data_IF_482376185673
#
_entry.id   IF_482376185673
#
_cell.length_a   1.000
_cell.length_b   1.000
_cell.length_c   1.000
_cell.angle_alpha   90.00
_cell.angle_beta   90.00
_cell.angle_gamma   90.00
#
_symmetry.space_group_name_H-M   'P 1'
#
loop_
_entity.id
_entity.type
_entity.pdbx_description
1 polymer ?
#
# COMPACT_ATOMS: atom_id res chain seq x y z
N UNK A 1 -8.13 -9.80 -6.46
CA UNK A 1 -7.82 -8.69 -6.12
C UNK A 1 -7.22 -8.57 -4.48
N UNK A 2 -6.69 -7.83 -3.83
CA UNK A 2 -6.37 -7.58 -2.57
C UNK A 2 -6.26 -5.97 -2.06
N UNK A 3 -6.93 -5.35 -2.97
CA UNK A 3 -7.40 -3.59 -2.82
C UNK A 3 -8.90 -3.90 -2.49
N UNK A 4 -9.49 -3.21 -1.70
CA UNK A 4 -10.68 -3.01 -1.37
C UNK A 4 -10.98 -2.73 0.37
N UNK A 5 -12.22 -2.96 0.31
CA UNK A 5 -12.81 -3.47 1.95
C UNK A 5 -13.24 -4.54 1.71
N UNK A 6 -13.38 -4.87 3.16
CA UNK A 6 -14.11 -5.82 3.75
C UNK A 6 -15.73 -6.31 3.42
N UNK A 7 -16.19 -4.94 3.89
CA UNK A 7 -17.76 -4.63 3.60
C UNK A 7 -18.36 -4.46 2.36
N UNK A 8 -17.35 -3.79 1.48
CA UNK A 8 -17.74 -3.20 -0.03
C UNK A 8 -17.06 -3.90 -1.04
N UNK A 9 -15.86 -5.05 -0.80
CA UNK A 9 -15.26 -5.89 -1.94
C UNK A 9 -14.51 -4.63 -2.46
N UNK A 10 -13.83 -5.69 -3.18
CA UNK A 10 -12.76 -4.79 -4.30
C UNK A 10 -13.06 -3.33 -4.84
N UNK A 11 -12.76 -2.38 -4.87
CA UNK A 11 -12.55 -1.35 -5.50
C UNK A 11 -11.91 -1.05 -6.86
N UNK A 12 -12.81 -0.10 -7.73
CA UNK A 12 -12.11 0.41 -8.87
C UNK A 12 -10.72 1.18 -8.84
N UNK A 13 -9.74 0.57 -9.41
CA UNK A 13 -8.52 1.36 -9.03
C UNK A 13 -8.70 3.07 -9.62
N UNK A 14 -8.90 4.15 -9.45
CA UNK A 14 -8.78 5.68 -10.09
C UNK A 14 -8.07 6.07 -11.14
N UNK A 15 -7.20 4.74 -11.42
CA UNK A 15 -5.79 4.99 -12.20
C UNK A 15 -5.52 3.73 -13.03
N UNK A 16 -5.33 3.66 -14.44
CA UNK A 16 -4.90 2.40 -15.30
C UNK A 16 -3.66 2.00 -14.54
N UNK A 17 -3.43 1.34 -13.94
CA UNK A 17 -2.10 0.51 -13.18
C UNK A 17 -1.62 -0.64 -14.35
N UNK A 18 -2.25 -0.89 -14.86
CA UNK A 18 -2.00 -1.89 -15.67
C UNK A 18 -1.08 -1.56 -16.89
N UNK A 19 -2.45 -0.13 -17.79
CA UNK A 19 -1.38 0.71 -18.46
C UNK A 19 -0.28 1.23 -18.39
N UNK A 20 -0.19 1.97 -17.31
CA UNK A 20 0.89 2.86 -16.69
C UNK A 20 1.92 2.07 -16.07
N UNK A 21 1.77 1.78 -14.82
CA UNK A 21 3.15 0.72 -14.11
C UNK A 21 2.90 -0.35 -15.09
N UNK A 22 2.14 -1.68 -15.41
CA UNK A 22 1.89 -2.69 -16.12
C UNK A 22 2.73 -2.50 -17.68
N UNK A 23 2.75 -1.16 -18.18
CA UNK A 23 2.80 -1.62 -19.24
C UNK A 23 4.07 -0.64 -20.16
N UNK A 24 3.24 1.03 -20.14
CA UNK A 24 4.20 2.06 -20.71
C UNK A 24 5.51 2.09 -19.49
N UNK A 25 5.50 2.02 -18.37
CA UNK A 25 7.21 2.16 -17.63
C UNK A 25 7.82 1.19 -17.82
N UNK A 26 7.44 -0.49 -18.25
CA UNK A 26 7.80 -1.66 -18.37
C UNK A 26 8.61 -1.35 -20.14
N UNK A 27 7.64 -0.82 -20.98
CA UNK A 27 8.16 -0.68 -22.42
C UNK A 27 9.25 0.36 -22.12
N UNK A 28 9.02 1.22 -21.27
CA UNK A 28 10.19 2.48 -21.31
C UNK A 28 11.70 1.84 -20.61
N UNK A 29 11.11 0.93 -19.91
CA UNK A 29 12.71 0.29 -19.16
C UNK A 29 13.49 -0.57 -20.34
N UNK A 30 12.36 -1.50 -21.28
CA UNK A 30 12.65 -2.15 -21.89
C UNK A 30 13.57 -1.24 -23.16
N UNK A 31 12.92 -0.50 -23.43
CA UNK A 31 13.29 0.61 -24.72
C UNK A 31 14.59 1.25 -24.10
N UNK A 32 14.95 1.34 -23.43
CA UNK A 32 16.17 2.17 -22.55
C UNK A 32 17.00 0.82 -22.43
N UNK A 33 16.58 0.04 -21.95
CA UNK A 33 17.77 -1.43 -21.87
C UNK A 33 18.46 -1.86 -23.61
N UNK A 34 17.66 -2.05 -24.66
CA UNK A 34 17.68 -2.55 -25.78
C UNK A 34 18.36 -0.64 -26.47
N UNK A 35 18.43 0.31 -25.95
CA UNK A 35 19.64 1.41 -26.35
C UNK A 35 20.67 1.33 -25.61
N UNK A 36 21.00 0.97 -24.53
CA UNK A 36 22.35 0.48 -23.84
C UNK A 36 22.59 -0.50 -24.76
N UNK A 37 22.29 -1.76 -25.18
CA UNK A 37 22.78 -3.14 -25.00
C UNK A 37 23.22 -2.24 -26.84
N UNK A 38 22.30 -2.43 -27.88
CA UNK A 38 22.90 -1.26 -29.28
C UNK A 38 23.95 -0.83 -29.20
N UNK A 39 24.64 0.28 -28.13
CA UNK A 39 25.68 1.06 -28.31
C UNK A 39 26.94 0.12 -28.14
N UNK A 40 27.27 -1.30 -27.93
CA UNK A 40 28.27 -2.02 -27.69
C UNK A 40 27.91 -3.15 -28.78
N UNK A 41 26.45 -3.48 -29.21
CA UNK A 41 26.51 -4.46 -30.21
C UNK A 41 25.97 -4.20 -31.85
N UNK A 42 25.94 -2.34 -32.20
CA UNK A 42 25.14 -1.92 -33.26
C UNK A 42 23.99 -2.54 -33.18
N UNK A 43 23.46 -3.27 -32.79
CA UNK A 43 22.08 -3.75 -33.01
C UNK A 43 20.77 -3.52 -32.32
N UNK A 44 19.55 -3.68 -32.70
CA UNK A 44 18.35 -3.43 -32.80
C UNK A 44 17.75 -4.69 -31.98
N UNK A 45 16.87 -4.51 -31.26
CA UNK A 45 16.08 -5.31 -30.60
C UNK A 45 14.82 -5.67 -30.61
N UNK A 46 13.95 -6.64 -30.90
CA UNK A 46 12.46 -6.51 -30.55
C UNK A 46 12.22 -6.44 -28.94
N UNK A 47 11.14 -6.06 -28.55
CA UNK A 47 10.53 -5.59 -27.71
C UNK A 47 8.98 -6.57 -27.10
N UNK A 48 8.93 -7.33 -26.86
CA UNK A 48 7.90 -7.63 -26.41
C UNK A 48 7.35 -7.15 -24.69
N UNK A 49 6.16 -6.70 -24.46
CA UNK A 49 5.67 -6.15 -23.33
C UNK A 49 4.24 -6.46 -23.00
N UNK A 50 3.82 -7.84 -22.28
CA UNK A 50 2.70 -7.79 -22.48
C UNK A 50 1.64 -7.32 -20.37
N UNK A 51 0.80 -6.49 -20.70
CA UNK A 51 0.84 -5.39 -19.36
C UNK A 51 0.44 -6.93 -18.29
N UNK A 52 -0.11 -7.66 -18.50
CA UNK A 52 -0.46 -9.37 -17.51
C UNK A 52 1.02 -9.36 -16.76
N UNK A 53 2.07 -9.74 -17.76
CA UNK A 53 3.22 -10.08 -17.11
C UNK A 53 3.77 -8.82 -16.09
N UNK A 54 4.39 -7.85 -16.73
CA UNK A 54 3.96 -6.48 -15.68
C UNK A 54 3.56 -6.46 -14.52
N UNK A 55 1.91 -5.97 -14.96
CA UNK A 55 1.41 -6.17 -13.74
C UNK A 55 1.61 -7.01 -12.45
N UNK A 56 1.56 -8.47 -12.64
CA UNK A 56 1.93 -9.79 -12.10
C UNK A 56 2.72 -9.24 -11.57
N UNK A 57 4.22 -8.86 -12.14
CA UNK A 57 5.50 -8.43 -11.54
C UNK A 57 5.67 -7.67 -10.09
N UNK A 58 4.58 -6.69 -10.03
CA UNK A 58 3.81 -5.76 -9.27
C UNK A 58 3.79 -6.25 -8.10
N UNK A 59 2.88 -7.53 -7.95
CA UNK A 59 2.54 -8.45 -6.55
C UNK A 59 4.18 -8.95 -5.77
N UNK A 60 5.07 -8.31 -6.34
CA UNK A 60 6.13 -8.92 -5.30
C UNK A 60 5.96 -9.43 -4.21
N UNK A 61 5.38 -8.34 -2.93
CA UNK A 61 4.99 -8.76 -1.37
C UNK A 61 3.82 -9.79 -0.98
N UNK A 62 3.03 -9.60 -1.92
CA UNK A 62 2.19 -10.60 -1.86
C UNK A 62 1.86 -11.90 -2.62
N UNK A 63 2.60 -11.99 -3.67
CA UNK A 63 3.16 -12.97 -4.23
C UNK A 63 4.12 -14.04 -3.62
N UNK A 64 5.01 -13.27 -3.50
CA UNK A 64 6.20 -13.77 -2.11
C UNK A 64 5.10 -14.42 -0.97
N UNK A 65 4.42 -14.08 -0.27
CA UNK A 65 3.58 -14.44 1.18
C UNK A 65 2.73 -15.66 0.20
N UNK A 66 2.23 -15.44 -1.19
CA UNK A 66 1.23 -16.65 -1.28
C UNK A 66 2.15 -17.87 -1.76
N UNK A 67 3.82 -17.70 -2.10
CA UNK A 67 4.41 -18.56 -2.55
C UNK A 67 5.65 -19.34 -2.05
N UNK A 68 5.78 -18.64 -0.88
CA UNK A 68 6.64 -18.85 0.18
C UNK A 68 5.69 -19.87 1.44
N UNK A 69 4.39 -18.99 1.45
CA UNK A 69 3.55 -19.66 2.92
C UNK A 69 2.54 -20.06 2.88
N UNK A 70 1.85 -19.85 1.46
CA UNK A 70 0.36 -20.54 1.15
C UNK A 70 -0.29 -18.86 1.50
N UNK A 71 0.15 -18.02 2.01
CA UNK A 71 -1.04 -17.03 2.49
C UNK A 71 -1.53 -16.22 1.00
N UNK A 72 -2.79 -16.58 0.93
CA UNK A 72 -3.73 -15.17 0.41
C UNK A 72 -4.27 -14.14 0.62
N UNK A 73 -3.73 -13.35 0.08
CA UNK A 73 -4.17 -11.91 0.00
C UNK A 73 -5.48 -11.61 -0.07
N UNK A 74 -5.96 -10.84 1.15
CA UNK A 74 -7.62 -10.46 0.80
C UNK A 74 -7.48 -8.92 1.31
N UNK A 75 -8.86 -8.89 0.86
CA UNK A 75 -8.98 -7.48 1.27
C UNK A 75 -9.23 -6.61 2.37
N UNK A 76 -8.45 -5.28 2.99
CA UNK A 76 -8.24 -5.18 4.80
C UNK A 76 -7.82 -6.12 5.47
N UNK A 77 -6.74 -6.56 5.26
CA UNK A 77 -6.35 -8.14 5.90
C UNK A 77 -4.65 -8.02 6.26
N UNK A 78 -4.24 -7.28 5.42
CA UNK A 78 -3.11 -7.24 5.40
C UNK A 78 -2.11 -6.56 6.10
N UNK A 79 -1.51 -6.12 6.27
CA UNK A 79 -0.36 -4.29 7.57
C UNK A 79 -0.91 -3.81 6.46
N UNK A 80 -0.67 -3.64 4.84
CA UNK A 80 -0.48 -2.31 4.36
C UNK A 80 -1.44 -2.44 3.69
N UNK A 81 -2.80 -2.91 3.73
CA UNK A 81 -4.35 -2.51 2.67
C UNK A 81 -5.34 -2.48 3.57
N UNK A 82 -5.10 -1.51 4.76
CA UNK A 82 -6.10 -1.22 5.58
C UNK A 82 -6.26 -2.63 7.13
N UNK A 83 -5.81 -3.80 6.70
CA UNK A 83 -5.83 -4.35 7.65
C UNK A 83 -5.37 -4.26 9.67
N UNK A 84 -4.58 -3.26 8.97
CA UNK A 84 -3.93 -2.56 10.34
C UNK A 84 -4.39 -1.19 10.46
N UNK A 85 -3.52 -0.70 11.52
CA UNK A 85 -3.86 0.86 11.55
C UNK A 85 -3.42 1.95 10.54
N UNK A 86 -2.43 1.08 9.49
CA UNK A 86 -1.99 1.90 8.52
C UNK A 86 -2.99 1.85 7.39
N UNK A 87 -3.95 2.91 7.37
CA UNK A 87 -4.98 3.23 6.45
C UNK A 87 -5.21 5.03 6.67
N UNK A 88 -6.80 5.25 5.68
CA UNK A 88 -7.02 6.24 6.11
C UNK A 88 -8.21 6.59 6.95
N UNK A 89 -7.92 7.85 7.16
CA UNK A 89 -8.69 8.24 8.42
C UNK A 89 -9.20 9.35 8.35
N UNK A 90 -11.07 8.93 8.50
CA UNK A 90 -11.69 10.65 8.36
C UNK A 90 -11.96 11.74 9.36
N UNK A 91 -11.50 12.89 9.19
CA UNK A 91 -11.77 14.12 9.94
C UNK A 91 -12.88 14.33 10.35
N UNK A 92 -13.25 15.31 11.10
CA UNK A 92 -14.27 15.75 11.83
C UNK A 92 -14.98 16.76 10.57
N UNK A 93 -14.29 17.14 10.03
CA UNK A 93 -14.94 18.30 8.97
C UNK A 93 -15.20 17.30 7.09
N UNK A 94 -14.79 15.79 7.43
CA UNK A 94 -15.19 14.96 6.51
C UNK A 94 -14.40 14.76 5.71
N UNK A 95 -13.06 15.35 5.77
CA UNK A 95 -11.63 15.40 4.99
C UNK A 95 -10.96 13.72 5.32
N UNK A 96 -9.49 13.36 4.63
CA UNK A 96 -9.13 12.02 5.26
C UNK A 96 -7.55 12.16 5.31
N UNK A 97 -7.10 11.82 5.96
CA UNK A 97 -6.08 11.28 6.03
C UNK A 97 -4.88 9.81 5.95
N UNK A 98 -4.01 9.70 5.17
CA UNK A 98 -3.47 8.79 5.71
C UNK A 98 -2.79 8.52 6.59
N UNK A 99 -2.31 8.02 7.32
CA UNK A 99 -1.22 6.89 8.53
C UNK A 99 -0.45 6.33 7.91
N UNK A 100 0.59 6.27 7.98
CA UNK A 100 1.86 5.16 7.84
C UNK A 100 2.84 5.22 8.52
N UNK A 101 2.27 5.58 9.91
CA UNK A 101 3.28 5.78 10.79
C UNK A 101 3.95 4.39 11.33
N UNK A 102 4.45 3.29 10.78
CA UNK A 102 5.12 1.64 10.78
C UNK A 102 6.46 1.68 11.88
N UNK A 103 7.22 2.71 11.71
CA UNK A 103 8.32 2.95 12.63
C UNK A 103 7.57 3.30 14.28
N UNK A 104 8.11 2.74 15.18
CA UNK A 104 8.09 2.92 16.68
C UNK A 104 8.41 4.73 16.68
N UNK A 105 9.45 4.95 16.27
CA UNK A 105 9.29 6.79 16.87
C UNK A 105 8.54 7.54 15.78
N UNK A 106 8.03 7.54 15.07
CA UNK A 106 6.59 7.34 14.01
C UNK A 106 5.45 7.47 14.44
N UNK A 107 5.15 6.11 14.95
CA UNK A 107 3.72 6.00 15.91
C UNK A 107 3.74 6.31 17.48
N UNK A 108 5.03 6.89 18.06
CA UNK A 108 4.94 7.45 19.62
C UNK A 108 4.78 9.17 18.53
N UNK A 109 5.07 9.75 17.70
CA UNK A 109 4.72 11.13 17.73
C UNK A 109 3.27 11.22 17.03
N UNK A 110 2.77 10.16 16.70
CA UNK A 110 1.29 10.67 16.01
C UNK A 110 0.76 10.25 17.08
N UNK A 111 0.96 9.34 17.62
CA UNK A 111 -0.10 8.85 19.20
C UNK A 111 0.11 10.53 19.95
N UNK A 112 1.71 10.68 20.13
CA UNK A 112 1.75 12.50 20.96
C UNK A 112 0.90 13.56 20.53
N UNK A 113 0.82 13.74 19.54
CA UNK A 113 -0.01 14.57 18.43
C UNK A 113 -1.06 14.31 18.43
N UNK A 114 -1.85 13.61 18.94
CA UNK A 114 -2.89 13.11 18.65
C UNK A 114 -3.43 13.10 20.51
N UNK A 115 -2.43 13.63 21.46
CA UNK A 115 -2.54 13.76 23.15
C UNK A 115 -3.19 12.68 23.83
N UNK A 116 -2.49 10.85 22.68
CA UNK A 116 -2.89 9.73 23.59
C UNK A 116 -1.58 8.81 23.37
N UNK A 117 -0.67 9.27 23.81
CA UNK A 117 1.13 8.48 23.83
C UNK A 117 0.72 7.42 24.56
N UNK A 118 0.13 6.53 25.18
CA UNK A 118 -0.12 5.16 25.30
C UNK A 118 -0.94 4.28 24.40
N UNK A 119 -0.93 4.98 23.55
CA UNK A 119 -1.50 3.94 22.34
C UNK A 119 -0.25 3.45 21.00
N UNK A 120 0.89 4.11 21.52
CA UNK A 120 2.17 3.99 20.95
C UNK A 120 2.23 2.25 20.72
N UNK A 121 2.50 1.97 22.24
CA UNK A 121 2.43 0.68 22.61
C UNK A 121 2.49 -0.25 21.89
N UNK A 122 1.02 -0.41 21.37
CA UNK A 122 0.13 -1.75 20.65
C UNK A 122 0.76 -0.92 18.81
N UNK A 123 1.11 -0.35 18.72
CA UNK A 123 1.76 -0.09 16.78
C UNK A 123 2.78 -1.09 16.64
N UNK A 124 3.21 -1.74 17.61
CA UNK A 124 4.67 -2.90 17.87
C UNK A 124 3.87 -4.26 17.97
N UNK A 125 3.05 -4.27 17.72
CA UNK A 125 2.72 -5.64 18.20
C UNK A 125 1.70 -5.73 16.51
N UNK A 126 2.32 -7.87 16.35
CA UNK A 126 2.12 -8.20 15.08
C UNK A 126 0.71 -8.79 15.58
N UNK A 127 0.19 -8.55 16.65
CA UNK A 127 -1.27 -8.93 16.72
C UNK A 127 -2.41 -8.63 15.77
N UNK A 128 -3.10 -9.08 15.20
CA UNK A 128 -4.25 -8.41 14.50
C UNK A 128 -5.51 -7.97 15.70
N UNK A 129 -5.79 -8.45 16.91
CA UNK A 129 -6.53 -7.95 17.67
C UNK A 129 -6.28 -6.61 17.73
N UNK A 130 -4.73 -6.46 18.17
CA UNK A 130 -4.48 -4.93 18.79
C UNK A 130 -4.39 -4.13 17.44
N UNK A 131 -4.17 -4.43 16.58
CA UNK A 131 -3.91 -3.86 15.56
C UNK A 131 -5.33 -3.18 15.06
N UNK A 132 -6.39 -4.07 15.30
CA UNK A 132 -7.49 -3.45 15.22
C UNK A 132 -8.00 -2.51 16.29
N UNK A 133 -7.99 -2.94 17.67
CA UNK A 133 -7.81 -1.69 18.59
C UNK A 133 -7.44 -0.32 18.57
N UNK A 134 -5.94 -0.66 17.75
CA UNK A 134 -5.34 0.53 17.30
C UNK A 134 -6.32 1.69 16.54
N UNK A 135 -6.61 0.64 15.50
CA UNK A 135 -7.21 1.52 14.18
C UNK A 135 -8.51 1.66 14.84
N UNK A 136 -9.40 1.33 15.49
CA UNK A 136 -10.67 1.69 16.19
C UNK A 136 -10.25 2.97 17.28
N UNK A 137 -9.40 2.89 17.88
CA UNK A 137 -8.69 4.04 18.73
C UNK A 137 -8.39 5.62 17.91
N UNK A 138 -7.88 5.43 16.80
CA UNK A 138 -7.01 6.32 15.75
C UNK A 138 -8.43 6.97 15.33
N UNK A 139 -9.78 5.87 14.53
CA UNK A 139 -10.45 6.53 14.28
C UNK A 139 -11.48 7.47 15.23
N UNK A 140 -11.67 7.02 16.26
CA UNK A 140 -12.31 8.43 17.22
C UNK A 140 -11.15 9.16 17.16
N UNK A 141 -9.85 9.23 17.37
CA UNK A 141 -9.32 10.68 17.53
C UNK A 141 -9.30 11.42 16.45
N UNK A 142 -9.35 10.90 15.01
CA UNK A 142 -9.37 11.84 13.75
C UNK A 142 -10.85 12.52 13.99
N UNK A 143 -11.64 11.70 14.26
CA UNK A 143 -12.88 12.08 13.66
C UNK A 143 -13.12 13.86 14.85
N UNK A 144 -12.25 13.94 16.05
CA UNK A 144 -12.56 15.22 16.72
C UNK A 144 -11.99 16.43 15.93
N UNK A 145 -11.08 16.03 15.74
CA UNK A 145 -10.33 17.10 15.26
C UNK A 145 -10.66 17.39 13.60
N UNK A 146 -10.60 18.47 13.00
CA UNK A 146 -10.87 19.19 11.35
C UNK A 146 -9.56 18.55 10.80
N UNK A 147 -9.69 18.75 9.33
CA UNK A 147 -8.28 17.92 8.80
C UNK A 147 -7.21 19.28 8.60
N UNK A 148 -7.55 20.75 9.00
CA UNK A 148 -6.44 21.44 9.02
C UNK A 148 -5.53 21.63 10.70
N UNK A 149 -6.32 21.03 11.92
CA UNK A 149 -5.94 20.83 13.19
C UNK A 149 -4.70 19.31 13.00
#
# INVERSE_FOLDING_TARGET
SYTGRADSGPLPLGMQVADIAGGSLHGVIGLLAAVIARQQTGQGTHLDVSMTDCAFSLNAMAGAGYLACGEEPHWEEQMLNGGSFYDYYRSRDGRWLSVGSLEPAFMQQLCTALGRPELAAQGLSPKPEQQRLLKDALKVEFEKHDFAE
#
